data_IF_102072880400
#
_entry.id   IF_102072880400
#
_cell.length_a   1.000
_cell.length_b   1.000
_cell.length_c   1.000
_cell.angle_alpha   90.00
_cell.angle_beta   90.00
_cell.angle_gamma   90.00
#
_symmetry.space_group_name_H-M   'P 1'
#
loop_
_entity.id
_entity.type
_entity.pdbx_description
1 polymer ?
#
# COMPACT_ATOMS: atom_id res chain seq x y z
N UNK A 1 41.74 -28.50 48.90
CA UNK A 1 40.51 -27.98 48.44
C UNK A 1 40.22 -26.67 47.58
N UNK A 2 41.37 -26.51 46.37
CA UNK A 2 41.21 -25.04 45.78
C UNK A 2 40.95 -25.37 44.39
N UNK A 3 41.08 -27.01 43.93
CA UNK A 3 40.94 -26.97 42.09
C UNK A 3 39.39 -27.60 41.86
N UNK A 4 38.80 -27.48 42.84
CA UNK A 4 37.15 -27.58 42.92
C UNK A 4 36.68 -25.93 42.25
N UNK A 5 37.04 -24.91 43.31
CA UNK A 5 36.58 -23.79 43.23
C UNK A 5 37.13 -22.96 41.97
N UNK A 6 38.10 -23.83 41.31
CA UNK A 6 38.66 -22.74 39.92
C UNK A 6 37.80 -23.37 38.98
N UNK A 7 37.97 -24.64 39.13
CA UNK A 7 36.89 -25.19 38.06
C UNK A 7 35.16 -25.13 37.91
N UNK A 8 34.79 -24.64 39.40
CA UNK A 8 33.32 -23.96 39.37
C UNK A 8 33.55 -22.52 38.46
N UNK A 9 34.34 -21.72 38.81
CA UNK A 9 34.81 -20.19 38.28
C UNK A 9 34.79 -20.51 36.63
N UNK A 10 35.70 -21.62 36.09
CA UNK A 10 35.93 -21.44 34.77
C UNK A 10 34.44 -21.81 33.66
N UNK A 11 33.44 -22.95 34.82
CA UNK A 11 32.03 -23.22 33.99
C UNK A 11 31.58 -21.94 34.55
N UNK A 12 31.41 -20.79 35.28
CA UNK A 12 30.84 -19.79 35.20
C UNK A 12 30.92 -18.30 33.99
N UNK A 13 32.51 -18.59 34.19
CA UNK A 13 32.59 -17.81 32.86
C UNK A 13 32.26 -18.62 31.53
N UNK A 14 32.70 -19.10 31.17
CA UNK A 14 32.36 -20.32 30.16
C UNK A 14 30.78 -20.02 29.37
N UNK A 15 29.72 -19.89 30.66
CA UNK A 15 28.44 -19.57 30.22
C UNK A 15 27.92 -18.48 30.10
N UNK A 16 28.71 -17.77 30.74
CA UNK A 16 28.98 -16.20 30.61
C UNK A 16 29.13 -15.79 28.78
N UNK A 17 30.60 -16.51 28.97
CA UNK A 17 31.01 -15.98 26.98
C UNK A 17 29.61 -16.86 26.41
N UNK A 18 29.05 -17.62 26.33
CA UNK A 18 27.97 -18.75 25.58
C UNK A 18 26.91 -18.05 25.30
N UNK A 19 26.17 -16.83 26.47
CA UNK A 19 25.53 -16.25 26.53
C UNK A 19 25.27 -14.79 25.51
N UNK A 20 27.10 -14.20 26.15
CA UNK A 20 27.23 -13.29 25.24
C UNK A 20 27.41 -13.48 23.46
N UNK A 21 27.72 -15.01 23.22
CA UNK A 21 27.87 -15.18 21.77
C UNK A 21 26.62 -15.21 21.47
N UNK A 22 25.54 -15.77 21.99
CA UNK A 22 24.42 -15.81 21.38
C UNK A 22 23.57 -14.51 21.39
N UNK A 23 23.84 -13.63 22.12
CA UNK A 23 23.35 -12.02 21.99
C UNK A 23 23.68 -11.51 21.33
N UNK A 24 24.93 -11.43 20.93
CA UNK A 24 25.72 -11.38 19.52
C UNK A 24 25.16 -11.92 18.22
N UNK A 25 24.94 -12.95 18.50
CA UNK A 25 24.46 -13.70 17.04
C UNK A 25 23.01 -12.82 16.90
N UNK A 26 21.87 -12.72 17.58
CA UNK A 26 20.73 -12.39 17.84
C UNK A 26 20.74 -10.79 17.52
N UNK A 27 21.83 -10.02 17.57
CA UNK A 27 22.09 -8.61 17.31
C UNK A 27 22.28 -8.33 15.80
N UNK A 28 23.46 -9.59 14.76
CA UNK A 28 24.05 -9.43 13.53
C UNK A 28 22.31 -9.96 12.87
N UNK A 29 21.35 -11.22 12.98
CA UNK A 29 20.50 -11.43 12.90
C UNK A 29 19.51 -10.18 12.77
N UNK A 30 19.31 -9.62 13.91
CA UNK A 30 18.13 -8.18 13.73
C UNK A 30 18.76 -6.76 12.63
N UNK A 31 19.91 -6.76 12.86
CA UNK A 31 20.57 -6.24 11.55
C UNK A 31 20.39 -6.29 10.40
N UNK A 32 20.80 -7.28 9.90
CA UNK A 32 20.46 -8.08 8.63
C UNK A 32 19.04 -8.47 8.19
N UNK A 33 17.69 -8.39 8.99
CA UNK A 33 16.62 -8.22 9.21
C UNK A 33 16.15 -7.25 8.96
N UNK A 34 16.46 -5.83 9.53
CA UNK A 34 16.10 -5.14 9.46
C UNK A 34 16.58 -3.74 8.14
N UNK A 35 17.30 -4.21 7.50
CA UNK A 35 17.76 -3.71 6.47
C UNK A 35 17.11 -4.69 4.79
N UNK A 36 16.74 -5.55 5.24
CA UNK A 36 15.80 -6.12 4.40
C UNK A 36 14.87 -5.39 4.47
N UNK A 37 13.99 -5.11 5.58
CA UNK A 37 12.59 -4.76 6.02
C UNK A 37 12.70 -3.05 5.14
N UNK A 38 13.86 -1.75 5.77
CA UNK A 38 13.83 -1.20 4.97
C UNK A 38 13.63 -1.29 3.34
N UNK A 39 14.68 -1.98 2.64
CA UNK A 39 14.75 -2.13 1.45
C UNK A 39 13.79 -2.41 0.44
N UNK A 40 12.40 -3.33 1.17
CA UNK A 40 10.91 -3.84 0.70
C UNK A 40 10.26 -2.57 0.98
N UNK A 41 10.04 -2.04 2.19
CA UNK A 41 9.41 -0.47 2.34
C UNK A 41 9.52 0.47 1.24
N UNK A 42 10.75 0.67 0.72
CA UNK A 42 10.98 1.45 -0.21
C UNK A 42 10.98 1.36 -1.47
N UNK A 43 10.97 0.18 -1.84
CA UNK A 43 10.78 -0.10 -3.35
C UNK A 43 9.38 -0.29 -3.25
N UNK A 44 8.56 -0.60 -2.49
CA UNK A 44 7.08 -0.78 -2.10
C UNK A 44 6.12 0.79 -2.47
N UNK A 45 6.87 1.95 -1.66
CA UNK A 45 6.25 3.27 -1.60
C UNK A 45 6.60 3.44 -2.92
N UNK A 46 8.35 3.51 -4.10
CA UNK A 46 8.43 3.88 -5.12
C UNK A 46 7.51 3.16 -6.21
N UNK A 47 7.13 1.72 -5.89
CA UNK A 47 6.40 1.21 -6.92
C UNK A 47 4.74 1.93 -6.57
N UNK A 48 3.96 2.20 -5.70
CA UNK A 48 2.97 2.98 -5.39
C UNK A 48 2.91 4.26 -6.31
N UNK A 49 4.16 5.00 -6.40
CA UNK A 49 4.29 6.28 -6.98
C UNK A 49 4.34 5.71 -8.66
N UNK A 50 4.70 4.37 -8.70
CA UNK A 50 4.22 4.04 -10.33
C UNK A 50 3.66 3.65 -11.32
N UNK A 51 3.26 3.71 -11.77
CA UNK A 51 2.19 3.16 -12.87
C UNK A 51 2.12 2.77 -14.14
N UNK A 52 2.21 1.41 -14.39
CA UNK A 52 2.61 0.86 -15.66
C UNK A 52 1.39 1.68 -16.79
N UNK A 53 1.39 1.62 -17.80
CA UNK A 53 0.37 2.36 -18.72
C UNK A 53 0.90 1.67 -19.97
N UNK A 54 -0.02 1.34 -20.82
CA UNK A 54 0.07 1.45 -22.33
C UNK A 54 -0.59 2.82 -23.59
N UNK A 55 0.12 3.10 -24.41
CA UNK A 55 0.01 4.17 -25.23
C UNK A 55 -1.12 3.09 -25.86
N UNK A 56 -2.88 4.20 -26.30
CA UNK A 56 -3.64 3.39 -27.47
C UNK A 56 -3.27 3.69 -28.68
N UNK A 57 -1.55 4.19 -29.11
CA UNK A 57 -1.61 4.91 -30.36
C UNK A 57 -0.70 3.75 -30.94
N UNK A 58 0.82 3.44 -29.53
CA UNK A 58 2.19 2.89 -30.52
C UNK A 58 1.98 1.66 -29.58
N UNK A 59 1.00 1.15 -28.46
CA UNK A 59 1.35 0.60 -27.71
C UNK A 59 2.50 0.37 -26.82
N UNK A 60 3.34 1.01 -26.90
CA UNK A 60 4.73 1.47 -26.30
C UNK A 60 3.82 1.37 -24.63
N UNK A 61 4.63 0.60 -23.85
CA UNK A 61 4.41 0.26 -22.23
C UNK A 61 5.49 1.24 -21.09
N UNK A 62 5.26 1.99 -20.91
CA UNK A 62 5.84 2.85 -19.80
C UNK A 62 5.36 2.91 -18.52
N UNK A 63 6.09 3.79 -17.54
CA UNK A 63 5.61 4.12 -16.17
C UNK A 63 5.75 5.54 -16.06
N UNK A 64 4.24 6.15 -15.22
CA UNK A 64 3.56 7.03 -14.73
C UNK A 64 3.75 7.18 -13.59
N UNK A 65 4.40 8.56 -13.02
CA UNK A 65 4.01 8.60 -11.90
C UNK A 65 2.92 8.83 -11.83
N UNK A 66 2.51 8.69 -11.00
CA UNK A 66 0.87 8.51 -10.11
C UNK A 66 0.68 9.75 -9.25
N UNK A 67 0.16 10.46 -9.14
CA UNK A 67 0.07 12.01 -8.97
C UNK A 67 -1.30 11.78 -7.81
N UNK A 68 -1.56 10.75 -7.87
CA UNK A 68 -3.17 10.28 -7.20
C UNK A 68 -4.67 11.12 -7.92
N UNK A 69 -4.31 12.52 -8.17
CA UNK A 69 -5.13 13.18 -8.93
C UNK A 69 -5.50 12.57 -10.56
N UNK A 70 -6.89 12.63 -10.55
CA UNK A 70 -7.55 12.37 -11.82
C UNK A 70 -8.20 13.24 -12.57
N UNK A 71 -8.61 13.53 -13.52
CA UNK A 71 -7.80 12.86 -15.30
C UNK A 71 -6.17 13.12 -14.77
N UNK A 72 -5.44 11.98 -14.73
CA UNK A 72 -4.16 12.39 -14.91
C UNK A 72 -3.64 12.23 -16.47
N UNK A 73 -3.51 13.45 -17.11
CA UNK A 73 -2.58 13.49 -18.61
C UNK A 73 -1.26 12.83 -18.46
N UNK A 74 -1.27 12.27 -19.65
CA UNK A 74 0.34 11.62 -19.41
C UNK A 74 0.47 11.90 -21.08
N UNK A 75 1.98 12.13 -21.52
CA UNK A 75 2.37 12.33 -22.57
C UNK A 75 2.94 10.90 -22.90
N UNK A 76 2.75 10.19 -24.07
CA UNK A 76 3.50 9.07 -24.77
C UNK A 76 5.31 9.37 -24.81
N UNK A 77 6.39 8.69 -24.30
CA UNK A 77 7.43 9.02 -24.74
C UNK A 77 8.01 8.86 -26.12
N UNK A 78 7.31 7.71 -26.54
CA UNK A 78 7.72 7.06 -27.49
C UNK A 78 6.63 8.07 -28.78
N UNK A 79 5.77 8.39 -29.10
CA UNK A 79 4.62 8.70 -30.18
C UNK A 79 4.44 10.10 -29.71
N UNK A 80 4.65 11.05 -28.74
CA UNK A 80 4.22 12.53 -28.21
C UNK A 80 2.35 12.57 -28.16
N UNK A 81 1.97 11.36 -27.94
CA UNK A 81 0.45 11.55 -28.04
C UNK A 81 0.11 11.76 -26.44
N UNK A 82 -0.59 12.82 -26.08
CA UNK A 82 -1.29 12.64 -25.06
C UNK A 82 -2.63 11.63 -24.89
N UNK A 83 -1.93 10.60 -23.55
CA UNK A 83 -3.28 10.00 -23.33
C UNK A 83 -4.00 10.22 -21.69
N UNK A 84 -4.60 9.72 -21.43
CA UNK A 84 -5.68 9.89 -20.12
C UNK A 84 -5.76 8.30 -19.35
N UNK A 85 -4.99 8.75 -18.58
CA UNK A 85 -5.56 7.53 -17.40
C UNK A 85 -6.83 7.64 -16.56
N UNK A 86 -8.58 7.78 -17.29
CA UNK A 86 -9.53 7.06 -16.09
C UNK A 86 -9.54 6.13 -15.49
N UNK A 87 -9.32 6.81 -14.46
CA UNK A 87 -9.27 5.62 -13.00
C UNK A 87 -9.72 5.94 -11.96
N UNK A 88 -10.80 5.41 -10.86
CA UNK A 88 -11.32 5.96 -9.73
C UNK A 88 -10.43 5.95 -8.57
N UNK A 89 -9.76 7.55 -8.00
CA UNK A 89 -9.73 7.96 -7.07
C UNK A 89 -9.94 9.70 -6.63
N UNK A 90 -11.22 9.43 -7.00
CA UNK A 90 -12.41 11.16 -7.08
C UNK A 90 -11.95 11.47 -5.75
N UNK A 91 -11.83 12.61 -5.17
CA UNK A 91 -12.00 12.88 -3.98
C UNK A 91 -14.02 12.49 -3.67
N UNK A 92 -14.21 11.63 -3.07
CA UNK A 92 -15.33 11.84 -2.54
C UNK A 92 -15.46 11.20 -1.67
N UNK A 93 -16.93 11.76 -0.82
CA UNK A 93 -17.30 11.95 0.62
C UNK A 93 -18.44 10.42 0.25
N UNK A 94 -18.45 9.43 1.50
CA UNK A 94 -19.21 8.31 0.76
C UNK A 94 -20.23 9.50 2.03
N UNK A 95 -21.39 9.32 1.16
CA UNK A 95 -22.89 9.85 2.02
C UNK A 95 -23.75 8.72 1.79
N UNK A 96 -24.50 8.70 3.48
CA UNK A 96 -25.47 7.57 3.29
C UNK A 96 -26.99 8.69 2.50
N UNK A 97 -27.62 7.16 1.50
CA UNK A 97 -28.76 7.57 1.29
C UNK A 97 -29.76 6.58 1.49
N UNK A 98 -30.94 7.06 1.60
CA UNK A 98 -32.25 6.15 1.71
C UNK A 98 -32.52 6.39 0.11
N UNK A 99 -33.28 4.33 0.17
CA UNK A 99 -33.29 4.54 -1.26
C UNK A 99 -35.63 4.51 -0.97
N UNK A 100 -35.77 5.43 -2.00
CA UNK A 100 -37.26 5.88 -2.38
C UNK A 100 -37.93 4.82 -2.54
N UNK A 101 -37.72 3.96 -2.77
CA UNK A 101 -38.67 3.09 -3.64
C UNK A 101 -38.81 1.88 -1.90
N UNK A 102 -37.35 1.11 -1.75
CA UNK A 102 -37.42 0.26 -0.84
C UNK A 102 -36.89 0.72 0.99
N UNK A 103 -37.12 2.13 1.07
CA UNK A 103 -36.81 2.51 2.08
C UNK A 103 -35.42 1.97 3.32
N UNK A 104 -34.65 1.32 2.19
CA UNK A 104 -33.23 0.73 2.52
C UNK A 104 -32.08 2.36 2.69
N UNK A 105 -31.52 1.91 4.05
CA UNK A 105 -30.00 3.24 3.85
C UNK A 105 -28.92 2.51 3.30
N UNK A 106 -28.69 2.56 2.85
CA UNK A 106 -27.02 2.48 2.41
C UNK A 106 -26.08 3.75 1.80
N UNK A 107 -24.87 3.56 1.59
CA UNK A 107 -23.26 4.32 1.25
C UNK A 107 -23.32 4.37 -0.19
N UNK A 108 -23.58 5.53 -0.61
CA UNK A 108 -22.96 5.71 -2.06
C UNK A 108 -21.79 6.90 -2.14
N UNK A 109 -21.32 6.85 -2.94
CA UNK A 109 -19.73 7.61 -3.67
C UNK A 109 -20.22 8.53 -4.05
N UNK A 110 -20.23 9.78 -3.65
CA UNK A 110 -20.59 11.19 -3.95
C UNK A 110 -19.56 12.13 -4.49
N UNK A 111 -18.71 12.09 -5.35
CA UNK A 111 -18.07 12.80 -6.22
C UNK A 111 -17.56 13.98 -6.60
N UNK A 112 -18.58 14.62 -6.45
CA UNK A 112 -19.32 16.03 -6.33
C UNK A 112 -19.82 16.51 -7.69
N UNK A 113 -19.66 15.59 -8.54
CA UNK A 113 -20.94 15.43 -9.66
C UNK A 113 -22.21 15.41 -9.97
N UNK A 114 -22.99 16.34 -10.31
CA UNK A 114 -24.59 16.23 -10.07
C UNK A 114 -25.18 16.30 -12.08
N UNK A 115 -26.38 15.78 -12.17
CA UNK A 115 -26.88 14.78 -11.25
C UNK A 115 -26.24 13.31 -10.82
N UNK A 116 -26.24 12.90 -9.68
CA UNK A 116 -25.81 11.90 -8.54
C UNK A 116 -26.48 10.59 -9.02
N UNK A 117 -26.61 9.97 -9.96
CA UNK A 117 -27.14 8.61 -10.28
C UNK A 117 -26.76 7.57 -9.17
N UNK A 118 -27.79 6.53 -8.55
CA UNK A 118 -27.55 5.39 -7.94
C UNK A 118 -28.33 4.15 -8.46
N UNK A 119 -27.87 3.10 -7.64
CA UNK A 119 -28.27 1.99 -7.73
C UNK A 119 -28.83 1.30 -6.76
N UNK A 120 -30.55 0.39 -6.19
CA UNK A 120 -30.05 0.50 -4.90
C UNK A 120 -29.57 -1.07 -4.79
N UNK A 121 -28.89 -1.33 -3.95
CA UNK A 121 -28.66 -2.70 -3.77
C UNK A 121 -29.51 -3.87 -3.12
N UNK A 122 -30.67 -3.47 -2.76
CA UNK A 122 -31.56 -4.37 -2.12
C UNK A 122 -32.94 -4.25 -3.02
N UNK A 123 -33.31 -3.37 -4.17
CA UNK A 123 -34.35 -3.16 -5.38
C UNK A 123 -34.13 -2.99 -6.54
N UNK A 124 -32.93 -2.71 -6.64
CA UNK A 124 -32.67 -2.44 -8.20
C UNK A 124 -32.83 -1.01 -8.72
N UNK A 125 -33.40 -0.31 -7.73
CA UNK A 125 -34.47 0.93 -8.01
C UNK A 125 -33.24 1.61 -8.31
N UNK A 126 -33.41 2.44 -9.91
CA UNK A 126 -32.57 3.84 -10.18
C UNK A 126 -32.85 5.11 -9.76
N UNK A 127 -32.47 5.63 -8.85
CA UNK A 127 -32.57 6.84 -8.26
C UNK A 127 -31.65 7.86 -8.47
N UNK A 128 -32.37 9.27 -8.10
CA UNK A 128 -30.73 10.42 -9.06
C UNK A 128 -30.88 11.56 -7.43
N UNK A 129 -29.91 11.97 -6.86
CA UNK A 129 -29.56 12.68 -5.84
C UNK A 129 -29.21 14.19 -6.28
N UNK A 130 -29.94 15.03 -6.24
CA UNK A 130 -29.73 16.22 -6.63
C UNK A 130 -28.54 17.32 -5.15
#
# INVERSE_FOLDING_TARGET
MEGNKILLSLKYWSLIGVILYVIFLILEIIVYLKSSKKEREEIKIISEALKKVMCSDCKTVFLVSDTGVRPLRYTCPNCGKEGVLRGKTVEGKARKIVCENCNVEFEIFDTGERPLSYSCPNCHFEGVVS
#
